data_IF_992534102429
#
_entry.id   IF_992534102429
#
_cell.length_a   1.000
_cell.length_b   1.000
_cell.length_c   1.000
_cell.angle_alpha   90.00
_cell.angle_beta   90.00
_cell.angle_gamma   90.00
#
_symmetry.space_group_name_H-M   'P 1'
#
loop_
_entity.id
_entity.type
_entity.pdbx_description
1 polymer ?
#
# COMPACT_ATOMS: atom_id res chain seq x y z
N UNK A 1 -6.25 -1.40 -0.78
CA UNK A 1 -4.86 -1.91 -0.99
C UNK A 1 -3.89 -0.87 0.04
N UNK A 2 -2.51 -1.25 0.44
CA UNK A 2 -1.75 -0.54 1.61
C UNK A 2 -0.37 -1.00 0.87
N UNK A 3 0.24 -0.19 -0.03
CA UNK A 3 1.77 0.20 -0.32
C UNK A 3 2.53 0.11 1.12
N UNK A 4 3.88 -0.88 0.61
CA UNK A 4 4.73 -1.10 2.13
C UNK A 4 6.56 -1.57 1.25
N UNK A 5 6.93 -0.94 1.66
CA UNK A 5 8.59 -1.02 1.57
C UNK A 5 8.96 -2.17 2.33
N UNK A 6 8.44 -2.64 3.16
CA UNK A 6 8.75 -3.79 4.06
C UNK A 6 8.19 -3.92 5.31
N UNK A 7 8.56 -4.61 5.98
CA UNK A 7 7.70 -5.07 7.24
C UNK A 7 8.40 -4.33 8.64
N UNK A 8 7.64 -3.44 9.36
CA UNK A 8 8.14 -2.64 10.55
C UNK A 8 6.24 -1.97 11.02
N UNK A 9 6.96 -1.52 12.19
CA UNK A 9 5.80 -0.93 12.80
C UNK A 9 4.52 -0.49 11.83
N UNK A 10 4.99 0.27 11.08
CA UNK A 10 4.17 1.45 9.85
C UNK A 10 3.39 0.68 8.89
N UNK A 11 3.85 -0.29 8.37
CA UNK A 11 3.35 -1.55 8.11
C UNK A 11 2.40 -1.97 8.46
N UNK A 12 2.70 -2.75 9.62
CA UNK A 12 1.56 -3.42 10.36
C UNK A 12 0.41 -3.08 11.04
N UNK A 13 0.57 -1.30 11.19
CA UNK A 13 -0.48 -0.59 11.99
C UNK A 13 -1.24 -0.40 10.22
N UNK A 14 -1.08 0.50 9.17
CA UNK A 14 -2.16 0.19 8.17
C UNK A 14 -2.49 -0.81 7.53
N UNK A 15 -1.69 -1.55 7.71
CA UNK A 15 -2.45 -3.54 7.53
C UNK A 15 -3.75 -3.29 8.61
N UNK A 16 -3.57 -3.33 9.47
CA UNK A 16 -4.05 -3.32 10.86
C UNK A 16 -5.52 -2.48 10.57
N UNK A 17 -5.08 -1.40 10.36
CA UNK A 17 -6.07 -0.34 9.91
C UNK A 17 -7.19 -0.73 8.56
N UNK A 18 -6.44 -1.16 7.72
CA UNK A 18 -7.34 -1.66 6.32
C UNK A 18 -8.12 -2.89 6.71
N UNK A 19 -7.42 -3.71 7.28
CA UNK A 19 -8.20 -5.23 7.62
C UNK A 19 -9.52 -4.62 8.39
N UNK A 20 -9.76 -3.96 8.78
CA UNK A 20 -10.61 -3.09 9.83
C UNK A 20 -11.85 -2.44 9.18
N UNK A 21 -11.26 -2.13 8.13
CA UNK A 21 -12.53 -1.40 7.06
C UNK A 21 -12.72 -1.92 6.02
N UNK A 22 -12.17 -3.38 5.54
CA UNK A 22 -12.09 -3.84 4.06
C UNK A 22 -12.06 -5.20 4.66
N UNK A 23 -12.19 -6.33 4.27
CA UNK A 23 -12.28 -8.07 4.15
C UNK A 23 -11.63 -7.93 2.99
N UNK A 24 -11.18 -7.38 1.70
CA UNK A 24 -10.51 -7.32 0.52
C UNK A 24 -9.30 -6.15 0.95
N UNK A 25 -8.29 -6.53 1.35
CA UNK A 25 -7.05 -6.10 1.47
C UNK A 25 -5.63 -6.95 0.81
N UNK A 26 -4.83 -5.75 -0.07
CA UNK A 26 -3.53 -6.22 -0.83
C UNK A 26 -2.92 -5.43 -0.45
N UNK A 27 -1.41 -6.13 0.33
CA UNK A 27 -0.32 -5.20 0.68
C UNK A 27 0.48 -5.07 -0.66
N UNK A 28 0.95 -4.13 -1.36
CA UNK A 28 1.82 -4.07 -2.65
C UNK A 28 3.44 -3.64 -2.30
N UNK A 29 3.35 -4.86 -2.31
CA UNK A 29 5.36 -4.15 -2.55
C UNK A 29 6.27 -3.92 -3.74
N UNK A 30 7.17 -3.20 -3.71
CA UNK A 30 7.68 -2.67 -4.75
C UNK A 30 9.14 -2.88 -4.95
N UNK A 31 9.78 -3.24 -5.60
CA UNK A 31 11.07 -3.70 -5.69
C UNK A 31 11.48 -4.25 -6.74
N UNK A 32 12.93 -3.26 -6.70
CA UNK A 32 13.82 -3.92 -7.84
C UNK A 32 14.28 -5.39 -7.91
N UNK A 33 14.25 -5.89 -7.23
CA UNK A 33 14.98 -7.56 -6.73
C UNK A 33 13.67 -8.35 -7.04
N UNK A 34 13.91 -9.01 -8.47
CA UNK A 34 12.70 -10.28 -9.22
C UNK A 34 11.82 -10.81 -7.71
N UNK A 35 12.49 -11.12 -6.27
CA UNK A 35 12.06 -11.11 -5.75
C UNK A 35 12.45 -10.92 -4.21
N UNK A 36 11.39 -10.47 -3.21
CA UNK A 36 11.62 -10.17 -1.52
C UNK A 36 10.80 -11.42 -1.00
N UNK A 37 12.02 -12.66 -1.07
CA UNK A 37 12.44 -13.72 -0.37
C UNK A 37 11.59 -13.21 1.44
N UNK A 38 12.02 -12.86 1.87
CA UNK A 38 12.73 -12.15 3.63
C UNK A 38 11.03 -11.64 3.62
N UNK A 39 10.42 -10.42 2.44
CA UNK A 39 9.25 -9.83 3.22
C UNK A 39 7.78 -11.42 3.02
N UNK A 40 8.18 -11.47 1.70
CA UNK A 40 7.22 -13.10 1.79
C UNK A 40 7.05 -13.95 2.95
N UNK A 41 8.00 -14.23 3.70
CA UNK A 41 8.21 -15.03 4.53
C UNK A 41 7.93 -14.35 5.96
N UNK A 42 8.10 -13.34 6.22
CA UNK A 42 7.78 -12.69 7.27
C UNK A 42 6.03 -12.18 7.25
N UNK A 43 5.72 -11.66 5.91
CA UNK A 43 3.92 -12.05 5.98
C UNK A 43 3.02 -13.22 6.05
N UNK A 44 3.81 -14.27 5.32
CA UNK A 44 3.11 -15.58 5.82
C UNK A 44 3.29 -16.03 7.41
N UNK A 45 4.35 -15.30 7.99
CA UNK A 45 4.21 -15.70 9.78
C UNK A 45 4.03 -14.85 10.43
N UNK A 46 3.81 -13.42 10.14
CA UNK A 46 3.61 -12.68 10.86
C UNK A 46 2.02 -11.33 10.92
N UNK A 47 1.35 -12.30 9.31
CA UNK A 47 0.58 -11.52 8.86
C UNK A 47 -0.69 -12.32 8.82
N UNK A 48 -0.79 -13.18 8.15
CA UNK A 48 -1.57 -14.05 7.70
C UNK A 48 -2.61 -15.05 8.76
N UNK A 49 -1.49 -15.61 10.03
CA UNK A 49 -2.58 -16.72 10.94
C UNK A 49 -2.64 -15.85 11.83
N UNK A 50 -1.92 -14.64 12.11
CA UNK A 50 -2.53 -13.44 13.15
C UNK A 50 -3.68 -12.66 12.89
N UNK A 51 -4.42 -12.82 11.70
CA UNK A 51 -5.10 -12.09 11.19
C UNK A 51 -6.36 -12.95 11.26
N UNK A 52 -6.23 -14.64 10.62
CA UNK A 52 -7.06 -15.25 10.99
C UNK A 52 -7.63 -15.50 12.04
N UNK A 53 -6.72 -15.53 13.35
CA UNK A 53 -6.98 -16.05 15.06
C UNK A 53 -8.19 -14.64 15.29
N UNK A 54 -7.57 -13.36 15.15
CA UNK A 54 -7.97 -11.88 14.96
C UNK A 54 -10.09 -12.03 14.06
N UNK A 55 -10.36 -12.93 13.54
CA UNK A 55 -11.26 -13.03 12.54
C UNK A 55 -11.66 -11.96 11.88
N UNK A 56 -10.14 -12.00 10.84
CA UNK A 56 -9.97 -11.23 9.65
C UNK A 56 -9.77 -11.89 8.80
N UNK A 57 -10.27 -11.78 7.80
CA UNK A 57 -9.79 -11.85 5.94
C UNK A 57 -8.12 -12.07 5.78
N UNK A 58 -7.57 -13.44 5.64
CA UNK A 58 -5.74 -12.69 5.49
C UNK A 58 -5.95 -11.94 4.38
N UNK A 59 -5.09 -10.78 4.55
CA UNK A 59 -5.14 -9.92 3.14
C UNK A 59 -4.08 -10.89 2.25
N UNK A 60 -3.96 -10.28 1.26
CA UNK A 60 -2.86 -10.65 0.20
C UNK A 60 -1.63 -9.61 -0.01
N UNK A 61 -0.59 -10.47 -0.35
CA UNK A 61 1.09 -9.93 -0.62
C UNK A 61 1.49 -9.54 -1.94
N UNK A 62 1.14 -8.57 -2.87
CA UNK A 62 1.10 -8.28 -4.40
C UNK A 62 2.94 -7.96 -4.45
N UNK A 63 3.75 -8.54 -4.76
CA UNK A 63 5.25 -7.87 -5.25
C UNK A 63 5.04 -7.81 -6.97
N UNK A 64 5.42 -6.20 -7.06
CA UNK A 64 6.06 -6.02 -8.07
C UNK A 64 7.22 -5.45 -7.87
N UNK A 65 7.34 -5.92 -9.71
CA UNK A 65 9.08 -5.64 -10.00
C UNK A 65 9.17 -4.38 -10.67
N UNK A 66 9.79 -3.46 -10.00
CA UNK A 66 10.07 -2.29 -10.78
C UNK A 66 11.33 -1.89 -10.40
N UNK A 67 12.11 -1.62 -12.30
CA UNK A 67 13.16 -1.21 -12.57
C UNK A 67 13.70 0.52 -12.09
N UNK A 68 14.64 0.47 -12.02
CA UNK A 68 14.73 2.04 -11.35
C UNK A 68 14.36 2.77 -10.16
N UNK A 69 14.01 2.37 -9.08
CA UNK A 69 13.02 2.34 -7.98
C UNK A 69 12.20 3.47 -8.30
N UNK A 70 11.57 3.04 -9.36
CA UNK A 70 9.91 3.85 -9.29
C UNK A 70 8.77 3.23 -9.27
N UNK A 71 8.54 3.73 -7.68
CA UNK A 71 7.32 3.22 -7.05
C UNK A 71 6.21 3.50 -7.41
N UNK A 72 5.78 4.56 -8.00
CA UNK A 72 4.57 5.21 -8.01
C UNK A 72 3.40 4.89 -9.30
N UNK A 73 4.91 4.34 -10.32
CA UNK A 73 4.30 3.91 -11.92
C UNK A 73 3.70 2.67 -11.67
N UNK A 74 4.35 1.57 -10.84
CA UNK A 74 4.00 0.42 -11.07
C UNK A 74 2.90 0.49 -10.31
N UNK A 75 3.06 0.82 -8.74
CA UNK A 75 1.39 1.29 -8.12
C UNK A 75 0.41 1.41 -8.76
N UNK A 76 0.20 2.64 -9.78
CA UNK A 76 -0.65 3.02 -10.22
C UNK A 76 -1.38 2.36 -11.42
N UNK A 77 -0.25 1.69 -12.01
CA UNK A 77 -0.78 0.47 -12.72
C UNK A 77 -0.90 -0.48 -12.87
N UNK A 78 -0.67 -1.21 -11.08
CA UNK A 78 -1.60 -2.09 -10.28
C UNK A 78 -2.99 -1.51 -9.84
N UNK A 79 -2.99 -0.50 -9.70
CA UNK A 79 -4.63 -0.07 -9.20
C UNK A 79 -5.68 0.34 -10.10
N UNK A 80 -5.03 0.47 -11.65
CA UNK A 80 -5.75 0.78 -12.98
C UNK A 80 -6.23 -1.36 -12.97
N UNK A 81 -4.81 -1.32 -13.03
CA UNK A 81 -5.52 -3.25 -13.48
C UNK A 81 -6.60 -3.67 -12.79
N UNK A 82 -6.48 -3.74 -11.28
CA UNK A 82 -7.54 -3.64 -10.19
C UNK A 82 -8.86 -2.83 -10.43
N UNK A 83 -9.17 -1.83 -10.53
CA UNK A 83 -9.86 -0.83 -11.25
C UNK A 83 -10.87 -1.69 -12.26
N UNK A 84 -10.01 -2.13 -13.07
CA UNK A 84 -10.39 -2.82 -14.38
C UNK A 84 -10.99 -3.79 -14.38
N UNK A 85 -10.97 -4.77 -13.07
CA UNK A 85 -11.28 -6.25 -12.95
C UNK A 85 -12.37 -6.25 -11.61
N UNK A 86 -12.53 -5.15 -11.26
CA UNK A 86 -13.65 -4.53 -10.18
C UNK A 86 -14.32 -3.28 -10.65
N UNK A 87 -15.16 -3.15 -11.41
CA UNK A 87 -15.52 -1.83 -12.00
C UNK A 87 -16.80 -1.48 -11.05
N UNK A 88 -17.10 -2.34 -9.91
CA UNK A 88 -18.27 -0.76 -9.21
C UNK A 88 -17.49 -1.99 -7.55
N UNK A 89 -16.51 -1.20 -7.63
CA UNK A 89 -15.68 -1.83 -6.51
C UNK A 89 -14.82 -0.33 -5.88
N UNK A 90 -14.80 0.42 -5.13
CA UNK A 90 -14.26 1.87 -4.24
C UNK A 90 -12.74 0.67 -3.96
N UNK A 91 -11.45 1.65 -4.39
CA UNK A 91 -9.85 1.18 -4.46
C UNK A 91 -9.79 2.26 -3.22
N UNK A 92 -9.63 1.62 -2.02
CA UNK A 92 -8.91 2.56 -1.04
C UNK A 92 -7.34 2.45 -1.23
N UNK A 93 -6.91 3.36 -1.07
CA UNK A 93 -5.08 3.57 -0.86
C UNK A 93 -4.64 4.15 0.41
N UNK A 94 -4.36 2.67 1.27
CA UNK A 94 -4.55 3.39 2.84
C UNK A 94 -2.68 3.81 2.73
N UNK A 95 -2.54 4.70 2.89
CA UNK A 95 -1.25 5.55 2.82
C UNK A 95 -0.41 5.56 4.16
N UNK A 96 0.77 4.71 4.56
CA UNK A 96 1.26 5.03 6.08
C UNK A 96 1.95 6.18 6.04
N UNK A 97 1.59 7.53 6.35
CA UNK A 97 2.46 8.84 6.69
C UNK A 97 3.68 8.55 7.65
N UNK A 98 4.53 8.33 7.55
CA UNK A 98 5.57 8.31 8.42
C UNK A 98 6.79 9.62 8.22
N UNK A 99 6.97 10.41 9.02
CA UNK A 99 8.02 11.84 8.98
C UNK A 99 9.01 11.96 8.78
N UNK A 100 9.08 10.61 8.53
CA UNK A 100 10.72 10.44 8.33
C UNK A 100 11.30 9.68 7.38
N UNK A 101 10.76 8.18 6.55
CA UNK A 101 11.35 7.74 5.85
C UNK A 101 11.21 8.31 4.30
N UNK A 102 12.06 8.16 3.75
CA UNK A 102 12.29 8.35 2.34
C UNK A 102 11.28 8.14 1.47
N UNK A 103 10.25 7.56 1.14
CA UNK A 103 9.31 6.80 0.73
C UNK A 103 8.18 7.96 0.70
N UNK A 104 7.89 8.56 1.85
CA UNK A 104 6.69 9.94 1.95
C UNK A 104 7.70 11.35 0.91
N UNK A 105 8.64 11.22 1.54
CA UNK A 105 9.87 11.96 0.61
C UNK A 105 9.84 12.27 -0.70
N UNK A 106 10.12 10.91 -1.39
CA UNK A 106 10.08 10.90 -2.38
C UNK A 106 8.23 10.52 -3.36
N UNK A 107 7.59 10.69 -2.34
CA UNK A 107 5.90 10.69 -2.46
C UNK A 107 5.51 12.21 -2.69
N UNK A 108 6.23 12.87 -1.57
CA UNK A 108 6.01 14.81 -1.85
C UNK A 108 6.71 15.76 -2.46
N UNK A 109 8.59 15.13 -2.72
CA UNK A 109 9.32 16.02 -3.48
C UNK A 109 9.35 15.98 -4.85
N UNK A 110 8.86 14.44 -5.14
CA UNK A 110 8.63 14.22 -6.52
C UNK A 110 7.55 14.76 -6.72
N UNK A 111 6.63 15.59 -8.01
CA UNK A 111 5.08 16.28 -8.10
C UNK A 111 4.78 14.64 -8.24
N UNK A 112 4.87 13.14 -8.07
CA UNK A 112 4.41 12.46 -8.35
C UNK A 112 2.73 12.46 -6.93
N UNK A 113 2.99 12.85 -6.04
CA UNK A 113 1.65 12.53 -5.13
C UNK A 113 0.98 13.96 -5.58
N UNK A 114 1.27 14.50 -6.56
CA UNK A 114 0.46 15.86 -6.70
C UNK A 114 0.03 15.31 -8.06
N UNK A 115 0.83 14.85 -9.00
CA UNK A 115 0.43 14.14 -10.28
C UNK A 115 -0.48 13.07 -10.14
N UNK A 116 -0.48 12.06 -8.89
CA UNK A 116 -1.23 11.14 -8.82
C UNK A 116 -2.53 11.59 -8.06
N UNK A 117 -2.68 12.93 -7.26
CA UNK A 117 -3.81 13.27 -7.30
C UNK A 117 -4.12 14.13 -7.83
N UNK A 118 -3.26 14.81 -9.18
CA UNK A 118 -4.32 15.57 -10.34
C UNK A 118 -4.54 14.42 -11.04
N UNK A 119 -3.64 13.25 -11.57
CA UNK A 119 -4.27 12.13 -12.47
C UNK A 119 -5.28 11.96 -11.89
N UNK A 120 -5.89 11.54 -10.58
CA UNK A 120 -6.70 10.99 -10.09
C UNK A 120 -8.24 11.50 -9.61
N UNK A 121 -7.79 13.14 -9.99
CA UNK A 121 -8.51 14.38 -9.95
C UNK A 121 -8.99 14.46 -11.69
N UNK A 122 -8.02 14.76 -12.11
CA UNK A 122 -8.56 15.29 -13.94
C UNK A 122 -8.95 13.52 -14.52
N UNK A 123 -8.57 12.39 -14.07
CA UNK A 123 -9.11 11.39 -14.56
C UNK A 123 -10.48 10.53 -14.12
N UNK A 124 -11.49 11.82 -12.63
CA UNK A 124 -12.85 11.91 -12.61
C UNK A 124 -12.70 10.80 -11.88
N UNK A 125 -12.02 9.85 -11.49
CA UNK A 125 -12.30 8.29 -10.84
C UNK A 125 -13.14 8.80 -9.22
N UNK A 126 -14.32 8.55 -9.13
CA UNK A 126 -15.11 8.76 -8.25
C UNK A 126 -14.67 7.56 -7.39
N UNK A 127 -13.98 6.34 -7.69
CA UNK A 127 -13.42 5.39 -6.85
C UNK A 127 -12.29 5.06 -6.35
N UNK A 128 -11.61 6.05 -6.54
CA UNK A 128 -9.93 5.93 -5.72
C UNK A 128 -9.87 6.70 -5.00
N UNK A 129 -10.24 6.35 -3.42
CA UNK A 129 -9.78 6.97 -2.26
C UNK A 129 -8.79 6.67 -1.37
N UNK A 130 -7.68 7.96 -1.23
CA UNK A 130 -6.83 7.79 -0.94
C UNK A 130 -6.99 8.22 0.98
N UNK A 131 -6.57 7.24 1.85
CA UNK A 131 -6.33 7.66 3.10
C UNK A 131 -5.05 7.79 3.90
N UNK A 132 -5.10 8.72 4.18
CA UNK A 132 -3.39 9.19 4.65
C UNK A 132 -3.46 8.28 6.47
N UNK A 133 -2.52 7.89 6.82
CA UNK A 133 -2.57 7.29 8.05
C UNK A 133 -1.32 7.83 8.99
N UNK A 134 -1.68 8.83 9.22
CA UNK A 134 -0.41 10.00 10.23
C UNK A 134 -0.05 9.23 11.56
N UNK A 135 1.30 8.92 11.17
CA UNK A 135 2.22 8.45 12.26
C UNK A 135 3.32 9.62 13.03
N UNK A 136 2.97 9.72 14.49
CA UNK A 136 3.86 10.13 14.67
C UNK A 136 4.66 9.32 15.32
N UNK A 137 6.07 9.26 15.77
CA UNK A 137 6.89 8.44 16.15
C UNK A 137 6.73 9.18 17.78
N UNK A 138 6.29 8.83 18.55
CA UNK A 138 6.45 9.15 19.69
C UNK A 138 7.58 8.52 20.34
N UNK A 139 9.06 9.06 20.54
CA UNK A 139 9.93 8.64 20.46
C UNK A 139 9.97 8.20 22.23
N UNK A 140 10.08 7.60 22.88
CA UNK A 140 9.77 6.25 24.13
C UNK A 140 10.74 5.36 24.04
#
# INVERSE_FOLDING_TARGET
VVPIDGWNRVSERALRFAMRISEDVTAVHVTENETNQALIDIFRTRVEPPAGHAGYRQPRLEVIHSPYRKLFEPLLEYIERIKKETPDTIIAVVIPELVKSRWWEYLLHNHAATALKTLLLLHGDERVVVINTPWYLRDH
#
